data_IF_510376988042
#
_entry.id   IF_510376988042
#
_cell.length_a   1.000
_cell.length_b   1.000
_cell.length_c   1.000
_cell.angle_alpha   90.00
_cell.angle_beta   90.00
_cell.angle_gamma   90.00
#
_symmetry.space_group_name_H-M   'P 1'
#
loop_
_entity.id
_entity.type
_entity.pdbx_description
1 polymer ?
#
# COMPACT_ATOMS: atom_id res chain seq x y z
N UNK A 1 7.38 -21.57 -6.50
CA UNK A 1 6.10 -22.08 -5.36
C UNK A 1 6.35 -23.67 -5.44
N UNK A 2 6.38 -24.04 -4.37
CA UNK A 2 6.04 -25.31 -3.37
C UNK A 2 5.04 -25.57 -2.95
N UNK A 3 4.35 -26.87 -3.05
CA UNK A 3 2.62 -27.20 -3.37
C UNK A 3 2.68 -28.43 -2.56
N UNK A 4 1.77 -28.72 -1.51
CA UNK A 4 1.63 -29.92 -0.96
C UNK A 4 0.95 -30.89 -1.79
N UNK A 5 1.29 -31.63 -2.79
CA UNK A 5 1.02 -32.68 -3.20
C UNK A 5 -0.50 -33.46 -3.08
N UNK A 6 -0.69 -33.65 -1.27
CA UNK A 6 -2.00 -34.13 -0.87
C UNK A 6 -2.63 -33.40 -0.68
N UNK A 7 -2.47 -32.24 0.10
CA UNK A 7 -3.36 -30.98 0.89
C UNK A 7 -3.59 -30.01 0.10
N UNK A 8 -2.88 -29.76 -1.39
CA UNK A 8 -3.21 -28.54 -2.31
C UNK A 8 -2.26 -27.68 -1.34
N UNK A 9 -2.31 -27.09 -0.32
CA UNK A 9 -1.20 -26.17 0.70
C UNK A 9 -0.48 -25.61 -0.12
N UNK A 10 -0.19 -24.25 -1.04
CA UNK A 10 1.28 -23.60 -0.94
C UNK A 10 1.65 -23.06 0.05
N UNK A 11 3.19 -22.86 -0.17
CA UNK A 11 3.88 -22.48 1.16
C UNK A 11 4.56 -21.38 0.76
N UNK A 12 4.29 -20.51 1.85
CA UNK A 12 4.61 -19.23 1.56
C UNK A 12 6.42 -18.81 2.14
N UNK A 13 6.85 -18.23 1.44
CA UNK A 13 8.46 -18.10 1.23
C UNK A 13 8.43 -16.32 2.22
N UNK A 14 7.89 -16.41 2.96
CA UNK A 14 8.24 -15.23 4.42
C UNK A 14 9.49 -15.63 5.05
N UNK A 15 10.23 -15.96 4.47
CA UNK A 15 11.55 -16.18 5.19
C UNK A 15 11.79 -15.13 4.33
N UNK A 16 11.85 -14.33 3.29
CA UNK A 16 12.39 -13.18 1.79
C UNK A 16 12.39 -12.01 3.11
N UNK A 17 11.02 -11.44 3.84
CA UNK A 17 11.11 -10.72 4.74
C UNK A 17 12.38 -10.09 5.55
N UNK A 18 12.77 -11.18 6.10
CA UNK A 18 14.02 -10.79 7.02
C UNK A 18 15.19 -10.50 6.10
N UNK A 19 15.74 -9.44 6.83
CA UNK A 19 17.36 -8.59 6.48
C UNK A 19 18.45 -9.68 6.17
N UNK A 20 18.96 -10.00 5.22
CA UNK A 20 19.76 -10.80 4.97
C UNK A 20 21.41 -9.61 5.28
N UNK A 21 22.49 -9.86 6.26
CA UNK A 21 24.05 -8.61 5.57
C UNK A 21 24.11 -8.95 4.77
N UNK A 22 24.18 -7.83 4.13
CA UNK A 22 24.87 -7.26 2.69
C UNK A 22 24.31 -7.64 1.26
N UNK A 23 23.08 -7.84 1.84
CA UNK A 23 22.21 -7.44 0.91
C UNK A 23 20.75 -7.21 0.52
N UNK A 24 20.25 -6.59 0.11
CA UNK A 24 18.88 -5.95 0.19
C UNK A 24 17.85 -7.07 -0.31
N UNK A 25 16.52 -6.89 -0.04
CA UNK A 25 15.59 -7.93 -0.40
C UNK A 25 14.55 -7.22 -1.32
N UNK A 26 13.46 -8.33 -1.87
CA UNK A 26 13.41 -8.14 -3.31
C UNK A 26 12.46 -6.89 -3.39
N UNK A 27 12.40 -5.92 -2.71
CA UNK A 27 11.55 -5.07 -2.46
C UNK A 27 12.48 -3.84 -2.22
N UNK A 28 14.52 -3.97 -2.02
CA UNK A 28 14.77 -3.16 -1.92
C UNK A 28 15.11 -2.24 -0.23
N UNK A 29 14.46 -3.14 0.26
CA UNK A 29 14.90 -2.43 1.74
C UNK A 29 16.60 -2.76 2.15
N UNK A 30 17.04 -1.84 2.57
CA UNK A 30 18.46 -2.27 3.12
C UNK A 30 18.52 -3.04 4.34
N UNK A 31 19.37 -3.49 4.74
CA UNK A 31 19.50 -4.96 5.53
C UNK A 31 19.73 -4.05 6.74
N UNK A 32 18.44 -4.47 7.47
CA UNK A 32 18.66 -4.11 9.14
C UNK A 32 19.21 -4.89 9.94
N UNK A 33 19.86 -4.62 10.99
CA UNK A 33 20.59 -6.30 12.16
C UNK A 33 18.89 -6.12 13.00
N UNK A 34 18.04 -5.24 13.46
CA UNK A 34 16.99 -5.73 14.04
C UNK A 34 15.76 -6.60 13.18
N UNK A 35 16.33 -6.67 11.97
CA UNK A 35 15.47 -7.94 11.41
C UNK A 35 16.23 -8.88 10.73
N UNK A 36 17.03 -9.05 11.32
CA UNK A 36 18.01 -10.19 11.20
C UNK A 36 17.09 -11.38 11.59
N UNK A 37 17.28 -12.80 10.42
CA UNK A 37 16.97 -14.11 11.00
C UNK A 37 17.08 -14.87 11.95
N UNK A 38 16.15 -15.16 13.13
CA UNK A 38 17.01 -15.91 14.34
C UNK A 38 15.53 -16.89 14.49
N UNK A 39 16.03 -17.82 15.52
CA UNK A 39 14.74 -19.23 15.20
C UNK A 39 13.59 -18.56 16.65
N UNK A 40 12.50 -19.10 15.77
CA UNK A 40 11.04 -18.47 16.49
C UNK A 40 10.32 -16.81 16.23
N UNK A 41 11.73 -16.17 15.59
CA UNK A 41 11.46 -14.55 15.44
C UNK A 41 10.80 -14.23 13.95
N UNK A 42 9.69 -13.52 14.13
CA UNK A 42 8.75 -13.20 12.92
C UNK A 42 9.55 -12.26 12.02
N UNK A 43 9.60 -12.05 11.06
CA UNK A 43 9.94 -11.31 10.25
C UNK A 43 9.34 -9.74 9.97
N UNK A 44 9.89 -8.06 9.77
CA UNK A 44 9.51 -7.18 9.66
C UNK A 44 8.12 -7.07 8.54
N UNK A 45 7.36 -6.78 8.22
CA UNK A 45 6.00 -6.65 7.19
C UNK A 45 5.87 -5.36 6.84
N UNK A 46 5.38 -4.88 5.44
CA UNK A 46 5.16 -4.07 5.55
C UNK A 46 3.42 -3.94 5.45
N UNK A 47 2.78 -4.73 5.78
CA UNK A 47 1.49 -4.57 6.54
C UNK A 47 1.12 -3.83 7.16
N UNK A 48 0.02 -2.96 6.05
CA UNK A 48 -0.44 -1.67 7.79
C UNK A 48 -2.52 -1.65 7.24
N UNK A 49 -2.76 -3.14 7.79
CA UNK A 49 -4.47 -2.97 7.87
C UNK A 49 -4.84 -2.27 9.02
N UNK A 50 -5.49 -1.19 8.61
CA UNK A 50 -6.30 -0.24 9.84
C UNK A 50 -7.77 0.05 9.61
N UNK A 51 -8.23 -0.33 10.53
CA UNK A 51 -9.83 0.67 11.07
C UNK A 51 -9.63 1.83 11.69
N UNK A 52 -10.57 2.77 11.37
CA UNK A 52 -10.74 3.89 11.96
C UNK A 52 -11.70 4.47 12.84
N UNK A 53 -11.61 4.60 13.91
CA UNK A 53 -13.13 5.13 14.36
C UNK A 53 -12.98 6.77 14.70
N UNK A 54 -14.29 6.86 14.82
CA UNK A 54 -15.07 8.24 15.38
C UNK A 54 -14.44 8.41 16.78
N UNK A 55 -13.87 9.24 17.42
CA UNK A 55 -13.50 9.34 19.14
C UNK A 55 -14.37 9.90 19.49
N UNK A 56 -15.90 10.26 19.44
CA UNK A 56 -16.54 10.69 19.79
C UNK A 56 -17.58 9.72 20.41
N UNK A 57 -17.91 8.61 19.88
CA UNK A 57 -19.15 7.46 19.76
C UNK A 57 -18.55 6.47 19.83
N UNK A 58 -17.41 6.08 19.16
CA UNK A 58 -16.37 4.67 18.99
C UNK A 58 -17.07 4.38 17.71
N UNK A 59 -17.48 5.04 16.50
CA UNK A 59 -18.50 4.30 15.53
C UNK A 59 -17.52 4.23 14.52
N UNK A 60 -17.46 3.10 13.67
CA UNK A 60 -16.30 2.80 12.63
C UNK A 60 -16.80 3.62 11.69
N UNK A 61 -15.47 4.15 11.34
CA UNK A 61 -15.63 5.45 10.07
C UNK A 61 -14.80 4.69 8.60
N UNK A 62 -13.43 3.89 9.05
CA UNK A 62 -13.40 3.58 7.78
C UNK A 62 -12.22 2.28 8.12
N UNK A 63 -12.46 1.09 6.91
CA UNK A 63 -11.79 -0.34 7.10
C UNK A 63 -10.83 -0.39 5.54
N UNK A 64 -9.48 -0.30 5.58
CA UNK A 64 -8.71 0.05 4.49
C UNK A 64 -7.37 -0.51 4.68
N UNK A 65 -7.22 -1.08 3.62
CA UNK A 65 -5.33 -1.90 3.56
C UNK A 65 -5.10 -1.90 2.28
N UNK A 66 -3.79 -2.46 2.25
CA UNK A 66 -3.57 -3.07 0.91
C UNK A 66 -2.56 -4.15 0.65
N UNK A 67 -1.96 -4.66 -0.49
CA UNK A 67 -0.94 -5.33 -0.64
C UNK A 67 -0.07 -4.84 -1.68
N UNK A 68 1.33 -5.36 -2.04
CA UNK A 68 2.21 -4.72 -2.44
C UNK A 68 3.62 -4.65 -2.38
N UNK A 69 4.30 -5.45 -1.14
CA UNK A 69 5.43 -4.82 -0.57
C UNK A 69 5.30 -3.63 0.07
N UNK A 70 6.65 -3.54 0.14
CA UNK A 70 7.26 -1.88 0.79
C UNK A 70 5.91 -0.75 -0.01
N UNK A 71 5.62 -0.93 -1.13
CA UNK A 71 4.11 -0.24 -1.41
C UNK A 71 3.05 0.19 -0.69
N UNK A 72 2.55 -0.89 0.32
CA UNK A 72 1.48 -1.44 0.91
C UNK A 72 1.93 0.27 1.94
N UNK A 73 2.45 0.58 2.66
CA UNK A 73 2.70 1.74 3.58
C UNK A 73 2.10 3.02 2.85
N UNK A 74 2.32 3.64 1.62
CA UNK A 74 2.37 4.28 1.08
C UNK A 74 1.03 4.68 0.35
N UNK A 75 0.42 3.41 0.06
CA UNK A 75 -0.73 3.41 -0.82
C UNK A 75 -1.71 3.58 0.16
N UNK A 76 -1.64 2.95 1.56
CA UNK A 76 -2.64 3.08 2.53
C UNK A 76 -3.18 4.39 2.85
N UNK A 77 -1.44 5.01 2.82
CA UNK A 77 -1.64 6.45 3.86
C UNK A 77 -2.11 7.55 2.62
N UNK A 78 -2.36 7.19 1.19
CA UNK A 78 -2.28 7.96 0.59
C UNK A 78 -3.65 7.79 0.63
N UNK A 79 -4.61 6.78 0.33
CA UNK A 79 -5.69 6.85 0.59
C UNK A 79 -6.97 7.02 1.51
N UNK A 80 -5.85 7.26 2.72
CA UNK A 80 -6.51 7.95 4.20
C UNK A 80 -6.56 8.90 3.72
N UNK A 81 -5.52 9.61 3.68
CA UNK A 81 -5.18 11.45 3.00
C UNK A 81 -6.20 11.79 2.36
N UNK A 82 -6.22 11.25 1.32
CA UNK A 82 -7.61 11.50 -0.13
C UNK A 82 -9.01 11.32 0.55
N UNK A 83 -9.21 10.73 1.42
CA UNK A 83 -10.58 10.21 1.49
C UNK A 83 -10.78 11.26 2.50
N UNK A 84 -10.19 11.79 3.61
CA UNK A 84 -10.15 12.19 5.30
C UNK A 84 -9.67 13.39 5.16
N UNK A 85 -8.66 13.87 4.67
CA UNK A 85 -8.33 15.24 4.28
C UNK A 85 -8.55 16.07 3.50
N UNK A 86 -8.73 15.42 1.82
CA UNK A 86 -9.12 16.14 0.40
C UNK A 86 -10.91 15.70 0.26
N UNK A 87 -11.31 15.50 1.18
CA UNK A 87 -13.00 15.36 1.10
C UNK A 87 -13.35 14.03 -0.40
N UNK A 88 -12.24 12.92 -0.75
CA UNK A 88 -12.93 12.43 -1.86
C UNK A 88 -13.57 11.33 -1.79
N UNK A 89 -14.11 10.60 -2.52
CA UNK A 89 -14.82 9.36 -2.45
C UNK A 89 -13.96 8.52 -2.14
N UNK A 90 -14.43 7.40 -1.48
CA UNK A 90 -13.56 6.00 -1.83
C UNK A 90 -13.11 5.82 -3.18
N UNK A 91 -14.12 6.15 -4.06
CA UNK A 91 -13.67 5.73 -5.59
C UNK A 91 -12.50 6.40 -6.07
N UNK A 92 -12.57 7.95 -5.84
CA UNK A 92 -11.50 8.70 -6.07
C UNK A 92 -10.15 8.65 -5.49
N UNK A 93 -10.36 8.27 -4.10
CA UNK A 93 -9.19 8.32 -3.24
C UNK A 93 -7.94 7.47 -3.71
N UNK A 94 -8.89 5.88 -4.24
CA UNK A 94 -8.24 4.66 -4.83
C UNK A 94 -7.65 4.77 -6.23
N UNK A 95 -8.47 5.36 -7.32
CA UNK A 95 -8.47 5.42 -8.48
C UNK A 95 -7.05 6.79 -8.31
N UNK A 96 -7.07 7.31 -7.69
CA UNK A 96 -6.03 8.77 -7.54
C UNK A 96 -4.52 7.89 -7.85
N UNK A 97 -3.84 8.50 -8.57
CA UNK A 97 -2.88 8.32 -9.42
C UNK A 97 -1.73 8.44 -8.24
N UNK A 98 -1.09 7.90 -7.80
CA UNK A 98 0.49 6.68 -6.73
C UNK A 98 1.59 7.42 -6.28
N UNK A 99 2.03 8.58 -5.68
CA UNK A 99 3.34 8.29 -5.33
C UNK A 99 3.87 7.71 -4.39
N UNK A 100 4.82 7.38 -4.39
CA UNK A 100 5.99 6.28 -3.62
C UNK A 100 7.68 6.38 -3.55
N UNK A 101 8.07 7.00 -2.14
CA UNK A 101 9.90 6.61 -2.01
C UNK A 101 9.47 6.37 -0.78
N UNK A 102 10.54 5.19 -0.51
CA UNK A 102 10.75 4.07 0.69
C UNK A 102 12.35 4.49 1.24
N UNK A 103 13.06 6.00 0.96
CA UNK A 103 14.08 6.04 0.77
C UNK A 103 15.27 6.35 0.24
N UNK A 104 15.01 4.33 0.17
CA UNK A 104 16.18 3.52 -0.59
C UNK A 104 15.71 2.25 -1.14
N UNK A 105 15.61 2.48 -2.85
CA UNK A 105 16.27 3.07 -3.44
C UNK A 105 16.26 4.40 -3.66
N UNK A 106 16.95 5.32 -3.82
CA UNK A 106 16.57 6.87 -3.87
C UNK A 106 16.26 7.43 -5.27
N UNK A 107 14.89 6.90 -4.90
CA UNK A 107 13.99 7.64 -6.20
C UNK A 107 12.28 7.65 -5.86
N UNK A 108 11.72 8.66 -6.37
CA UNK A 108 10.57 9.12 -5.83
C UNK A 108 9.72 7.72 -7.47
N UNK A 109 9.07 7.06 -7.13
CA UNK A 109 8.13 6.43 -8.15
C UNK A 109 6.19 7.46 -8.49
N UNK A 110 6.00 7.54 -9.33
CA UNK A 110 4.92 8.29 -9.39
C UNK A 110 4.24 7.59 -10.94
N UNK A 111 2.80 7.80 -10.28
CA UNK A 111 2.23 6.70 -11.95
C UNK A 111 1.21 8.26 -12.46
N UNK A 112 0.78 7.83 -13.78
CA UNK A 112 0.00 9.13 -14.26
C UNK A 112 -1.58 8.96 -14.49
N UNK A 113 -2.61 9.69 -14.46
CA UNK A 113 -2.11 11.37 -14.12
C UNK A 113 -1.59 11.83 -13.27
N UNK A 114 -0.25 12.40 -12.84
CA UNK A 114 -0.17 13.53 -11.66
C UNK A 114 -0.05 14.45 -12.49
N UNK A 115 -0.11 15.97 -11.75
CA UNK A 115 -0.66 17.15 -11.64
C UNK A 115 1.09 17.42 -12.76
N UNK A 116 1.21 17.94 -13.72
CA UNK A 116 2.97 18.25 -14.54
C UNK A 116 3.75 19.23 -13.50
N UNK A 117 2.85 20.18 -12.62
CA UNK A 117 3.25 21.55 -12.02
C UNK A 117 3.95 20.92 -10.96
N UNK A 118 3.36 19.70 -10.10
CA UNK A 118 3.92 19.20 -9.12
C UNK A 118 4.92 18.16 -9.23
N UNK A 119 5.13 17.62 -9.96
CA UNK A 119 6.46 16.64 -10.54
C UNK A 119 7.75 17.55 -11.03
N UNK A 120 7.14 18.75 -11.95
CA UNK A 120 8.29 19.73 -12.43
C UNK A 120 9.05 20.32 -11.25
N UNK A 121 7.84 20.77 -10.14
CA UNK A 121 8.21 21.82 -8.85
C UNK A 121 9.22 20.03 -8.26
N UNK A 122 8.99 19.04 -7.65
CA UNK A 122 9.87 18.11 -7.14
C UNK A 122 11.28 17.60 -7.46
N UNK A 123 11.12 17.84 -9.21
CA UNK A 123 12.55 17.77 -9.99
C UNK A 123 13.50 18.80 -10.29
N UNK A 124 12.86 20.19 -10.17
CA UNK A 124 13.46 21.13 -10.66
C UNK A 124 14.06 21.82 -9.30
N UNK A 125 12.98 22.08 -8.31
CA UNK A 125 13.34 23.29 -7.25
C UNK A 125 13.96 21.46 -5.98
N UNK A 126 13.31 20.42 -5.82
CA UNK A 126 13.16 19.90 -4.61
C UNK A 126 14.45 18.67 -4.96
N UNK A 127 14.89 18.58 -6.65
CA UNK A 127 15.90 17.85 -7.09
C UNK A 127 15.65 16.37 -6.76
N UNK A 128 14.43 16.03 -6.43
CA UNK A 128 14.17 14.88 -6.26
C UNK A 128 14.09 14.16 -7.51
N UNK A 129 14.63 12.46 -7.29
CA UNK A 129 14.53 11.71 -8.47
C UNK A 129 13.69 10.93 -8.26
N UNK A 130 12.52 11.81 -9.49
CA UNK A 130 11.11 11.42 -10.10
C UNK A 130 11.48 10.23 -11.05
N UNK A 131 10.65 9.12 -11.09
CA UNK A 131 10.78 8.11 -12.49
C UNK A 131 9.01 7.88 -12.15
N UNK A 132 8.53 7.78 -13.42
CA UNK A 132 7.40 7.48 -14.00
C UNK A 132 7.15 6.17 -14.32
N UNK A 133 5.56 5.28 -13.60
CA UNK A 133 5.33 4.07 -13.72
C UNK A 133 4.21 4.12 -14.57
N UNK A 134 4.05 2.94 -15.17
CA UNK A 134 2.55 2.95 -16.33
C UNK A 134 1.47 2.75 -14.69
N UNK A 135 1.50 1.72 -14.02
CA UNK A 135 1.06 0.92 -12.74
C UNK A 135 2.21 0.67 -11.66
N UNK A 136 1.73 1.56 -10.41
CA UNK A 136 2.31 0.33 -9.61
C UNK A 136 1.64 -0.34 -9.06
N UNK A 137 2.14 -1.82 -7.93
CA UNK A 137 1.98 -2.92 -7.73
C UNK A 137 1.17 -3.11 -7.11
N UNK A 138 0.77 -2.08 -5.91
CA UNK A 138 -0.03 -1.93 -5.03
C UNK A 138 -1.88 -2.14 -5.05
N UNK A 139 -1.85 -2.67 -4.48
CA UNK A 139 -4.17 -3.05 -4.51
C UNK A 139 -4.36 -2.59 -3.20
N UNK A 140 -4.78 -1.63 -3.53
CA UNK A 140 -5.71 -1.22 -1.73
C UNK A 140 -7.76 -2.36 -1.95
N UNK A 141 -7.53 -2.07 -1.33
CA UNK A 141 -9.23 -2.59 -0.33
C UNK A 141 -9.80 -1.16 0.60
N UNK A 142 -10.75 -0.94 0.13
CA UNK A 142 -11.41 0.08 1.14
C UNK A 142 -12.99 0.27 1.52
N UNK A 143 -13.49 0.13 2.36
CA UNK A 143 -14.79 0.42 2.95
C UNK A 143 -15.05 1.68 3.90
N UNK A 144 -15.90 2.58 3.63
CA UNK A 144 -15.73 3.75 4.07
C UNK A 144 -17.67 4.32 4.70
N UNK A 145 -17.87 4.88 6.27
CA UNK A 145 -18.85 4.67 6.30
C UNK A 145 -19.00 6.04 6.31
N UNK A 146 -20.48 6.57 5.01
CA UNK A 146 -20.57 7.71 5.31
C UNK A 146 -21.44 8.46 6.17
N UNK A 147 -21.89 9.92 6.70
CA UNK A 147 -22.70 10.44 7.47
C UNK A 147 -24.31 10.16 7.24
N UNK A 148 -24.73 9.63 5.99
CA UNK A 148 -25.95 9.03 5.76
C UNK A 148 -26.22 7.46 6.39
N UNK A 149 -25.19 6.77 6.67
CA UNK A 149 -25.19 5.59 7.13
C UNK A 149 -25.16 4.56 5.97
N UNK A 150 -24.45 5.05 4.92
CA UNK A 150 -24.39 4.13 3.44
C UNK A 150 -22.95 3.65 3.87
N UNK A 151 -22.27 2.49 3.41
CA UNK A 151 -21.62 2.19 3.63
C UNK A 151 -20.61 2.17 1.53
N UNK A 152 -19.62 2.94 1.27
CA UNK A 152 -19.25 3.25 0.10
C UNK A 152 -18.00 2.27 0.36
N UNK A 153 -18.17 1.15 -0.62
CA UNK A 153 -16.51 0.18 -0.88
C UNK A 153 -16.19 0.84 -2.20
N UNK A 154 -14.83 0.65 -2.26
CA UNK A 154 -14.02 0.52 -3.71
C UNK A 154 -12.85 -0.66 -3.78
N UNK A 155 -12.97 -1.24 -4.82
CA UNK A 155 -11.85 -2.35 -5.07
C UNK A 155 -10.69 -1.93 -6.15
N UNK A 156 -9.53 -1.61 -5.85
CA UNK A 156 -8.67 -0.94 -6.95
C UNK A 156 -8.36 -1.98 -7.90
N UNK A 157 -8.93 -0.92 -9.12
CA UNK A 157 -8.39 -1.41 -10.27
C UNK A 157 -7.22 -1.81 -10.84
N UNK A 158 -6.72 -1.50 -9.55
CA UNK A 158 -5.01 -1.82 -9.79
C UNK A 158 -4.91 -3.38 -10.30
N UNK A 159 -5.67 -4.54 -9.61
CA UNK A 159 -5.56 -5.76 -9.21
C UNK A 159 -5.91 -6.35 -10.47
N UNK A 160 -5.42 -7.36 -11.12
CA UNK A 160 -4.98 -7.90 -12.51
C UNK A 160 -6.27 -8.76 -11.82
N UNK A 161 -7.10 -9.43 -11.46
CA UNK A 161 -8.29 -10.49 -11.34
C UNK A 161 -9.25 -9.21 -10.84
N UNK A 162 -10.94 -9.56 -11.61
CA UNK A 162 -11.92 -8.80 -11.06
C UNK A 162 -12.25 -9.03 -10.16
N UNK A 163 -12.37 -7.55 -8.92
CA UNK A 163 -12.74 -7.79 -7.68
C UNK A 163 -13.79 -6.62 -7.21
N UNK A 164 -14.51 -6.75 -6.52
CA UNK A 164 -15.86 -5.59 -6.38
C UNK A 164 -16.32 -5.33 -4.92
N UNK A 165 -16.32 -4.62 -4.52
CA UNK A 165 -17.07 -4.54 -3.09
C UNK A 165 -18.50 -4.90 -3.38
N UNK A 166 -18.91 -5.84 -2.60
CA UNK A 166 -20.55 -6.46 -2.86
C UNK A 166 -21.26 -6.13 -1.11
N UNK A 167 -22.17 -5.92 -1.01
CA UNK A 167 -23.15 -5.37 0.01
C UNK A 167 -24.32 -5.79 -0.13
N UNK A 168 -25.30 -5.60 1.01
CA UNK A 168 -26.93 -5.87 0.91
C UNK A 168 -27.69 -3.91 1.73
#
# INVERSE_FOLDING_TARGET
>A
MRISTTLGIIWNDEMDDFSTPGVPNAFGFAPSPSNFIAPGKRPMSSMSPMVIYNKNDNSPVMVVGASGGSFIISATAQTVIRSMLFNQTVKEAVDAPRLHNQFLPHVTQYEKPNPEQLITQLTDLYRQNMTMVDKQKSVVQVLQVHPDGFIHGNSDFRRQTATYPAGY
#
